data_IF_899156552474
#
_entry.id   IF_899156552474
#
_cell.length_a   1.000
_cell.length_b   1.000
_cell.length_c   1.000
_cell.angle_alpha   90.00
_cell.angle_beta   90.00
_cell.angle_gamma   90.00
#
_symmetry.space_group_name_H-M   'P 1'
#
loop_
_entity.id
_entity.type
_entity.pdbx_description
1 polymer ?
#
# COMPACT_ATOMS: atom_id res chain seq x y z
N UNK A 1 17.27 7.85 -19.93
CA UNK A 1 17.41 7.92 -18.36
C UNK A 1 18.93 7.81 -18.22
N UNK A 2 20.35 8.01 -19.23
CA UNK A 2 21.73 8.08 -19.00
C UNK A 2 21.89 9.84 -17.95
N UNK A 3 21.45 10.53 -19.23
CA UNK A 3 21.02 11.93 -18.62
C UNK A 3 21.00 12.13 -17.25
N UNK A 4 19.76 11.84 -16.69
CA UNK A 4 19.48 11.99 -15.35
C UNK A 4 20.26 10.88 -14.09
N UNK A 5 20.65 10.24 -14.77
CA UNK A 5 21.89 9.51 -14.04
C UNK A 5 22.96 9.94 -13.20
N UNK A 6 23.11 10.66 -14.60
CA UNK A 6 24.33 11.78 -14.54
C UNK A 6 24.03 12.97 -13.62
N UNK A 7 23.16 13.45 -13.76
CA UNK A 7 22.68 14.86 -12.96
C UNK A 7 22.47 14.31 -11.81
N UNK A 8 21.94 13.38 -10.84
CA UNK A 8 21.89 12.69 -9.73
C UNK A 8 23.02 12.38 -9.02
N UNK A 9 24.52 11.57 -10.03
CA UNK A 9 25.53 11.54 -9.64
C UNK A 9 26.54 13.26 -9.48
N UNK A 10 26.48 13.99 -10.20
CA UNK A 10 26.13 15.14 -9.84
C UNK A 10 26.07 16.05 -9.16
N UNK A 11 24.61 16.19 -8.50
CA UNK A 11 23.84 16.91 -8.02
C UNK A 11 24.35 16.12 -6.27
N UNK A 12 24.65 14.88 -5.96
CA UNK A 12 24.81 14.15 -4.94
C UNK A 12 25.83 13.40 -4.90
N UNK A 13 27.32 14.21 -4.27
CA UNK A 13 28.93 13.55 -4.13
C UNK A 13 28.47 11.96 -3.05
N UNK A 14 27.14 11.14 -2.80
CA UNK A 14 27.14 10.32 -1.74
C UNK A 14 27.54 9.15 -2.35
N UNK A 15 28.27 8.15 -1.49
CA UNK A 15 28.89 6.67 -1.93
C UNK A 15 27.30 5.97 -2.34
N UNK A 16 26.43 6.13 -1.79
CA UNK A 16 25.00 5.49 -2.21
C UNK A 16 24.43 5.94 -3.69
N UNK A 17 24.82 7.04 -4.03
CA UNK A 17 24.37 7.49 -5.13
C UNK A 17 24.99 6.97 -6.28
N UNK A 18 26.21 6.01 -6.34
CA UNK A 18 26.44 5.14 -7.31
C UNK A 18 26.48 3.62 -7.67
N UNK A 19 25.37 3.39 -6.85
CA UNK A 19 24.39 2.07 -7.01
C UNK A 19 23.27 2.33 -7.89
N UNK A 20 23.11 1.62 -9.02
CA UNK A 20 21.60 2.01 -10.09
C UNK A 20 20.53 1.80 -9.48
N UNK A 21 20.19 0.47 -8.29
CA UNK A 21 19.25 0.82 -7.78
C UNK A 21 18.84 1.74 -7.08
N UNK A 22 19.75 2.66 -5.95
CA UNK A 22 19.37 3.98 -5.28
C UNK A 22 19.06 5.04 -6.35
N UNK A 23 19.39 4.93 -7.45
CA UNK A 23 19.40 5.80 -8.77
C UNK A 23 17.94 5.69 -9.00
N UNK A 24 16.93 4.50 -9.40
CA UNK A 24 15.94 4.21 -9.70
C UNK A 24 14.57 4.35 -8.59
N UNK A 25 15.38 4.12 -7.30
CA UNK A 25 14.72 4.29 -5.69
C UNK A 25 14.21 6.05 -5.73
N UNK A 26 15.51 6.64 -6.17
CA UNK A 26 15.30 8.18 -5.68
C UNK A 26 14.24 8.42 -6.65
N UNK A 27 14.54 8.71 -8.24
CA UNK A 27 13.69 8.49 -9.52
C UNK A 27 11.96 8.29 -8.72
N UNK A 28 11.97 6.95 -8.67
CA UNK A 28 10.36 6.19 -8.25
C UNK A 28 10.08 7.32 -7.06
N UNK A 29 10.82 7.52 -5.75
CA UNK A 29 10.22 8.80 -4.98
C UNK A 29 10.02 9.88 -5.58
N UNK A 30 11.18 10.51 -6.21
CA UNK A 30 10.47 12.21 -6.31
C UNK A 30 8.86 12.10 -7.25
N UNK A 31 9.23 11.40 -8.45
CA UNK A 31 7.52 10.70 -9.22
C UNK A 31 6.70 10.51 -8.59
N UNK A 32 6.35 9.92 -7.38
CA UNK A 32 5.44 9.85 -6.83
C UNK A 32 5.14 10.27 -5.72
N UNK A 33 5.86 11.27 -5.11
CA UNK A 33 5.88 12.20 -4.26
C UNK A 33 4.43 13.45 -4.30
N UNK A 34 4.66 14.13 -5.75
CA UNK A 34 4.23 14.87 -5.97
C UNK A 34 2.47 14.03 -6.19
N UNK A 35 2.09 12.91 -6.55
CA UNK A 35 1.18 12.29 -6.89
C UNK A 35 0.53 12.44 -5.08
N UNK A 36 1.31 11.64 -4.45
CA UNK A 36 0.59 11.25 -3.04
C UNK A 36 0.37 12.81 -2.07
N UNK A 37 1.12 13.65 -2.64
CA UNK A 37 1.00 14.96 -1.50
C UNK A 37 -1.04 15.81 -2.28
N UNK A 38 -0.75 15.27 -3.23
CA UNK A 38 -2.08 15.80 -4.29
C UNK A 38 -3.34 14.98 -3.58
N UNK A 39 -2.77 13.50 -3.61
CA UNK A 39 -3.57 12.75 -2.91
C UNK A 39 -4.28 13.06 -1.30
N UNK A 40 -3.03 13.72 -0.21
CA UNK A 40 -2.70 13.98 0.89
C UNK A 40 -3.86 14.94 0.77
N UNK A 41 -4.10 15.66 0.27
CA UNK A 41 -4.66 17.36 0.71
C UNK A 41 -5.85 17.05 0.30
N UNK A 42 -6.10 16.05 -0.83
CA UNK A 42 -7.63 15.78 -1.18
C UNK A 42 -8.09 15.10 0.41
N UNK A 43 -7.44 14.25 0.69
CA UNK A 43 -7.73 12.91 1.92
C UNK A 43 -8.07 14.09 3.18
N UNK A 44 -7.23 15.22 3.35
CA UNK A 44 -7.28 16.11 4.77
C UNK A 44 -8.65 16.77 4.23
N UNK A 45 -9.10 17.60 3.33
CA UNK A 45 -10.06 18.41 2.55
C UNK A 45 -11.20 17.56 3.00
N UNK A 46 -11.35 16.32 2.70
CA UNK A 46 -12.43 15.59 3.12
C UNK A 46 -12.40 14.97 4.39
N UNK A 47 -11.98 15.68 5.55
CA UNK A 47 -11.70 14.61 6.11
C UNK A 47 -12.35 13.23 6.42
N UNK A 48 -11.05 12.65 6.22
CA UNK A 48 -11.30 10.94 5.64
C UNK A 48 -9.22 11.09 6.40
N UNK A 49 -9.38 10.99 7.82
CA UNK A 49 -8.09 11.04 8.40
C UNK A 49 -7.68 9.58 8.54
N UNK A 50 -8.51 8.08 8.55
CA UNK A 50 -8.29 6.46 8.88
C UNK A 50 -8.13 6.21 7.04
N UNK A 51 -8.37 7.01 6.28
CA UNK A 51 -8.50 6.97 5.04
C UNK A 51 -6.63 6.07 4.14
N UNK A 52 -5.84 6.32 5.11
CA UNK A 52 -4.27 5.48 4.60
C UNK A 52 -4.01 4.42 5.22
N UNK A 53 -4.74 4.25 6.93
CA UNK A 53 -4.66 3.10 7.51
C UNK A 53 -5.73 2.55 7.20
N UNK A 54 -6.99 2.36 6.26
CA UNK A 54 -7.91 1.08 5.67
C UNK A 54 -7.51 0.96 4.66
N UNK A 55 -6.60 1.90 3.82
CA UNK A 55 -5.90 1.21 2.65
C UNK A 55 -4.73 0.19 2.94
N UNK A 56 -4.10 0.78 3.63
CA UNK A 56 -2.50 -0.29 4.65
C UNK A 56 -3.07 -1.51 4.81
N UNK A 57 -4.08 -1.51 5.24
CA UNK A 57 -4.94 -2.55 6.01
C UNK A 57 -5.26 -3.44 5.16
N UNK A 58 -5.79 -3.16 4.62
CA UNK A 58 -6.65 -3.67 3.24
C UNK A 58 -5.35 -4.24 2.09
N UNK A 59 -4.49 -3.56 2.02
CA UNK A 59 -3.36 -4.17 1.12
C UNK A 59 -3.15 -5.78 1.91
N UNK A 60 -2.80 -5.49 3.68
CA UNK A 60 -2.59 -6.68 3.98
C UNK A 60 -2.54 -7.87 4.31
N UNK A 61 -4.52 -7.91 4.54
CA UNK A 61 -5.31 -8.60 4.56
C UNK A 61 -5.26 -9.04 2.68
N UNK A 62 -5.62 -8.43 1.90
CA UNK A 62 -5.76 -8.80 0.26
C UNK A 62 -4.33 -9.45 -0.09
N UNK A 63 -3.28 -9.32 0.46
CA UNK A 63 -2.45 -10.41 0.57
C UNK A 63 -2.54 -11.50 1.15
N UNK A 64 -2.89 -11.68 2.19
CA UNK A 64 -3.56 -12.66 2.96
C UNK A 64 -4.14 -13.87 2.32
N UNK A 65 -5.49 -13.39 1.43
CA UNK A 65 -6.39 -14.15 0.85
C UNK A 65 -5.70 -14.33 -0.49
N UNK A 66 -5.26 -13.70 -0.61
CA UNK A 66 -3.95 -14.04 -2.09
C UNK A 66 -3.52 -15.36 -1.61
N UNK A 67 -2.53 -15.26 -0.71
CA UNK A 67 -1.50 -16.17 -0.41
C UNK A 67 -2.49 -17.82 0.33
N UNK A 68 -3.59 -17.59 0.78
CA UNK A 68 -4.48 -18.88 1.27
C UNK A 68 -5.12 -19.62 -0.14
N UNK A 69 -5.52 -18.55 -1.41
CA UNK A 69 -6.33 -18.73 -2.37
C UNK A 69 -5.16 -19.61 -3.37
N UNK A 70 -4.06 -19.69 -2.57
CA UNK A 70 -2.87 -20.17 -3.50
C UNK A 70 -2.43 -19.39 -5.33
N UNK A 71 -2.63 -17.92 -5.31
CA UNK A 71 -2.80 -17.55 -6.16
C UNK A 71 -0.98 -17.15 -6.52
N UNK A 72 -0.95 -17.09 -7.44
CA UNK A 72 1.18 -16.97 -7.98
C UNK A 72 1.17 -15.67 -7.81
N UNK A 73 0.03 -14.67 -7.97
CA UNK A 73 0.99 -13.11 -7.31
C UNK A 73 -0.39 -12.48 -6.37
N UNK A 74 0.15 -12.52 -4.93
CA UNK A 74 -0.93 -11.79 -4.28
C UNK A 74 -0.95 -10.13 -4.31
N UNK A 75 -0.40 -9.69 -4.87
CA UNK A 75 -0.84 -8.34 -5.56
C UNK A 75 -1.86 -8.39 -6.53
N UNK A 76 -2.58 -9.46 -6.97
CA UNK A 76 -3.72 -9.11 -7.51
C UNK A 76 -4.47 -8.91 -6.45
N UNK A 77 -4.81 -10.22 -5.90
CA UNK A 77 -5.87 -9.79 -4.77
C UNK A 77 -5.97 -9.03 -3.77
N UNK A 78 -4.69 -8.52 -3.96
CA UNK A 78 -4.42 -6.49 -2.79
C UNK A 78 -4.81 -5.42 -3.35
N UNK A 79 -4.86 -5.97 -4.72
CA UNK A 79 -5.88 -4.56 -5.85
C UNK A 79 -6.99 -4.78 -5.46
N UNK A 80 -7.38 -6.19 -5.81
CA UNK A 80 -8.62 -6.24 -5.94
C UNK A 80 -9.16 -6.07 -4.71
N UNK A 81 -9.31 -6.22 -3.62
CA UNK A 81 -9.69 -6.07 -2.05
C UNK A 81 -9.49 -4.65 -2.30
N UNK A 82 -8.84 -4.09 -2.34
CA UNK A 82 -8.37 -2.13 -2.31
C UNK A 82 -10.21 -1.95 -2.92
N UNK A 83 -10.09 -2.11 -4.14
CA UNK A 83 -11.16 -1.71 -4.99
C UNK A 83 -12.39 -2.00 -4.62
N UNK A 84 -12.11 -3.41 -4.24
CA UNK A 84 -13.73 -3.41 -3.65
C UNK A 84 -13.84 -2.79 -2.24
N UNK A 85 -12.89 -2.44 -1.54
CA UNK A 85 -13.53 -1.49 -0.31
C UNK A 85 -13.65 -0.10 -0.55
N UNK A 86 -12.78 0.60 -1.86
CA UNK A 86 -13.02 1.61 -2.31
C UNK A 86 -14.75 1.65 -2.60
N UNK A 87 -14.91 1.25 -3.76
CA UNK A 87 -16.26 0.98 -4.42
C UNK A 87 -17.32 0.90 -3.05
N UNK A 88 -17.37 -0.47 -1.39
CA UNK A 88 -17.84 -0.35 -0.37
C UNK A 88 -18.05 1.26 0.19
N UNK A 89 -17.23 1.92 0.55
CA UNK A 89 -17.37 2.84 1.16
C UNK A 89 -17.65 3.99 0.27
N UNK A 90 -17.68 4.31 -1.05
CA UNK A 90 -18.70 5.07 -1.72
C UNK A 90 -19.79 4.80 -1.82
N UNK A 91 -20.01 3.54 -1.68
CA UNK A 91 -21.66 3.20 -1.67
C UNK A 91 -22.36 3.76 -0.64
N UNK A 92 -21.46 2.94 0.56
CA UNK A 92 -22.18 3.56 1.96
C UNK A 92 -21.96 4.90 2.39
N UNK A 93 -21.19 5.81 2.23
CA UNK A 93 -21.23 7.00 2.23
C UNK A 93 -22.14 8.37 1.00
N UNK A 94 -22.25 7.65 0.24
CA UNK A 94 -23.80 7.61 -0.47
C UNK A 94 -24.95 7.40 0.06
N UNK A 95 -25.19 6.42 0.75
CA UNK A 95 -26.40 5.76 1.69
C UNK A 95 -26.59 6.64 3.06
N UNK A 96 -25.59 7.10 3.93
CA UNK A 96 -25.80 7.69 5.11
C UNK A 96 -24.66 9.22 4.93
N UNK A 97 -25.61 9.64 6.17
CA UNK A 97 -25.39 11.29 6.22
C UNK A 97 -23.99 10.96 7.52
N UNK A 98 -23.41 9.81 7.96
CA UNK A 98 -22.56 9.59 8.85
C UNK A 98 -20.82 10.52 8.20
N UNK A 99 -19.70 10.92 9.26
CA UNK A 99 -18.84 11.16 8.94
C UNK A 99 -18.09 10.39 8.27
N UNK A 100 -16.98 11.08 7.07
CA UNK A 100 -16.72 10.21 6.12
C UNK A 100 -15.38 9.36 7.22
N UNK A 101 -14.59 9.69 8.20
CA UNK A 101 -14.17 9.28 9.44
C UNK A 101 -14.68 7.61 9.91
N UNK A 102 -16.14 7.81 9.83
CA UNK A 102 -16.77 7.33 11.00
C UNK A 102 -17.30 6.11 10.40
N UNK A 103 -17.44 6.36 8.51
CA UNK A 103 -17.88 5.09 7.83
C UNK A 103 -16.10 4.06 7.46
N UNK A 104 -14.86 4.93 7.06
CA UNK A 104 -13.71 4.46 7.40
C UNK A 104 -13.30 3.71 8.46
N UNK A 105 -13.63 4.06 9.80
CA UNK A 105 -13.42 3.74 11.04
C UNK A 105 -13.92 2.44 10.86
N UNK A 106 -15.24 2.19 10.65
CA UNK A 106 -16.41 0.78 10.61
C UNK A 106 -15.42 -0.28 9.58
N UNK A 107 -15.24 0.24 7.89
CA UNK A 107 -13.86 -0.70 7.19
C UNK A 107 -12.91 -0.92 8.01
N UNK A 108 -12.20 -0.10 8.80
CA UNK A 108 -11.15 -0.29 9.06
C UNK A 108 -11.15 -0.86 10.34
N UNK A 109 -11.70 -1.39 10.88
CA UNK A 109 -12.43 -2.64 12.35
C UNK A 109 -12.26 -3.68 11.22
N UNK A 110 -13.30 -4.10 10.34
CA UNK A 110 -13.50 -5.17 9.52
C UNK A 110 -12.34 -5.42 8.78
N UNK A 111 -11.69 -5.05 8.32
CA UNK A 111 -10.56 -5.44 7.47
C UNK A 111 -9.66 -5.81 8.42
N UNK A 112 -9.25 -5.46 9.46
CA UNK A 112 -8.71 -6.23 10.35
C UNK A 112 -8.92 -6.97 11.11
N UNK A 113 -10.01 -7.02 12.00
CA UNK A 113 -10.62 -8.36 11.67
C UNK A 113 -10.41 -9.86 10.90
N UNK A 114 -10.94 -9.19 9.48
CA UNK A 114 -10.80 -10.05 9.01
C UNK A 114 -9.29 -10.38 8.65
N UNK A 115 -8.51 -9.89 8.69
CA UNK A 115 -7.35 -9.92 8.42
C UNK A 115 -6.22 -10.95 9.01
N UNK A 116 -6.52 -10.98 10.52
CA UNK A 116 -6.12 -11.37 11.97
C UNK A 116 -7.11 -12.74 11.84
N UNK A 117 -8.06 -13.12 11.54
CA UNK A 117 -8.71 -14.44 11.16
C UNK A 117 -8.12 -15.21 10.11
N UNK A 118 -7.90 -14.32 8.80
CA UNK A 118 -7.46 -15.38 7.49
C UNK A 118 -6.32 -15.59 8.48
N UNK A 119 -5.03 -14.69 9.17
CA UNK A 119 -3.74 -15.36 9.27
C UNK A 119 -3.84 -15.78 10.22
N UNK A 120 -4.71 -16.31 10.98
CA UNK A 120 -4.82 -17.36 12.21
C UNK A 120 -4.97 -18.17 11.50
N UNK A 121 -6.12 -18.56 10.57
CA UNK A 121 -6.05 -19.80 9.77
C UNK A 121 -5.50 -20.18 8.78
N UNK A 122 -4.78 -19.60 8.27
CA UNK A 122 -3.81 -19.85 7.50
C UNK A 122 -2.13 -20.11 7.66
N UNK A 123 -1.81 -20.46 8.44
CA UNK A 123 -0.55 -21.18 9.06
C UNK A 123 0.26 -20.42 9.38
N UNK A 124 -0.01 -19.29 9.91
CA UNK A 124 0.74 -17.75 10.95
C UNK A 124 1.65 -16.93 9.65
N UNK A 125 2.51 -16.26 10.25
CA UNK A 125 3.18 -15.48 9.89
C UNK A 125 4.24 -15.58 8.71
N UNK A 126 4.40 -16.88 9.07
CA UNK A 126 5.43 -17.46 8.35
C UNK A 126 5.83 -17.38 7.24
N UNK A 127 4.47 -18.00 6.34
CA UNK A 127 4.32 -17.76 5.01
C UNK A 127 4.75 -15.91 4.52
N UNK A 128 3.97 -15.36 5.41
CA UNK A 128 3.91 -13.72 5.01
C UNK A 128 5.76 -13.67 4.53
N UNK A 129 6.21 -13.53 5.91
CA UNK A 129 7.62 -12.93 5.89
C UNK A 129 8.20 -13.16 4.50
N UNK A 130 8.14 -14.44 3.59
CA UNK A 130 8.44 -14.59 2.48
C UNK A 130 8.44 -14.01 1.73
N UNK A 131 7.36 -12.93 1.44
CA UNK A 131 6.52 -11.85 0.75
C UNK A 131 7.14 -10.62 0.98
N UNK A 132 7.24 -10.38 2.12
CA UNK A 132 7.33 -9.23 2.88
C UNK A 132 8.97 -8.95 2.75
N UNK A 133 9.99 -9.92 2.70
CA UNK A 133 11.46 -10.03 2.51
C UNK A 133 11.32 -9.73 1.09
N UNK A 134 11.04 -8.76 -0.05
CA UNK A 134 10.68 -8.32 -1.20
C UNK A 134 12.06 -7.61 -1.02
N UNK A 135 13.51 -7.76 -1.47
CA UNK A 135 14.86 -7.08 -1.03
C UNK A 135 16.03 -8.40 -0.57
N UNK A 136 15.48 -9.18 -0.12
CA UNK A 136 16.29 -10.17 0.19
C UNK A 136 16.89 -11.10 -1.13
N UNK A 137 16.69 -10.83 -1.80
CA UNK A 137 16.72 -11.67 -3.12
C UNK A 137 18.37 -12.20 -2.93
N UNK A 138 18.81 -12.85 -2.74
CA UNK A 138 20.54 -12.91 -3.61
C UNK A 138 22.00 -11.72 -2.49
N UNK A 139 22.11 -12.29 -1.44
CA UNK A 139 23.42 -12.98 -1.28
C UNK A 139 23.92 -14.24 -1.53
#
# INVERSE_FOLDING_TARGET
MEILYKAIESMLPFTWAKYDFMKNALLAVILITPVFALIGTMVISKHMAFFSDVLGHSALTGVAIGVILGLGDPTVSMVALGVLLAIAVVIFKGTTQAASDTVLGVFFAMVVALGIVILSRGGGFTKYTSYLKIGRAHV
#
